data_IF_911708860669
#
_entry.id   IF_911708860669
#
_cell.length_a   1.000
_cell.length_b   1.000
_cell.length_c   1.000
_cell.angle_alpha   90.00
_cell.angle_beta   90.00
_cell.angle_gamma   90.00
#
_symmetry.space_group_name_H-M   'P 1'
#
loop_
_entity.id
_entity.type
_entity.pdbx_description
1 polymer ?
#
# COMPACT_ATOMS: atom_id res chain seq x y z
N UNK A 1 2.76 8.07 -10.11
CA UNK A 1 3.62 7.73 -9.48
C UNK A 1 4.68 8.76 -8.73
N UNK A 2 4.02 10.16 -9.10
CA UNK A 2 4.35 11.38 -9.10
C UNK A 2 3.70 11.35 -7.46
N UNK A 3 2.20 11.24 -7.42
CA UNK A 3 1.59 11.86 -6.30
C UNK A 3 2.17 10.68 -5.09
N UNK A 4 1.80 9.42 -5.09
CA UNK A 4 2.61 8.99 -3.94
C UNK A 4 3.84 9.57 -3.50
N UNK A 5 5.00 10.30 -3.83
CA UNK A 5 5.99 10.80 -3.73
C UNK A 5 5.83 11.98 -3.05
N UNK A 6 5.11 12.72 -3.61
CA UNK A 6 5.18 14.11 -3.14
C UNK A 6 3.76 14.58 -2.22
N UNK A 7 3.13 13.63 -1.91
CA UNK A 7 1.95 14.31 -0.93
C UNK A 7 2.10 14.20 0.25
N UNK A 8 3.34 13.18 1.20
CA UNK A 8 4.05 13.66 2.40
C UNK A 8 4.74 15.31 2.15
N UNK A 9 5.33 15.19 1.24
CA UNK A 9 6.39 16.69 1.07
C UNK A 9 5.02 17.79 1.36
N UNK A 10 4.23 17.60 0.89
CA UNK A 10 3.32 18.84 0.75
C UNK A 10 2.33 18.90 2.10
N UNK A 11 2.27 18.03 2.60
CA UNK A 11 1.19 18.17 3.58
C UNK A 11 2.26 18.56 4.50
N UNK A 12 3.38 18.28 5.20
CA UNK A 12 4.56 18.10 5.77
C UNK A 12 4.77 20.13 5.95
N UNK A 13 4.72 20.33 4.38
CA UNK A 13 5.19 22.08 4.10
C UNK A 13 4.46 22.65 4.75
N UNK A 14 2.85 22.43 5.42
CA UNK A 14 2.05 23.14 6.24
C UNK A 14 1.14 23.88 4.97
N UNK A 15 0.61 22.95 4.19
CA UNK A 15 -0.57 23.34 3.06
C UNK A 15 -0.95 21.90 2.90
N UNK A 16 -2.35 22.72 2.48
CA UNK A 16 -3.51 22.14 1.84
C UNK A 16 -3.20 21.92 0.00
N UNK A 17 -3.35 20.42 -0.55
CA UNK A 17 -3.61 20.80 -1.50
C UNK A 17 -4.54 19.87 -2.26
N UNK A 18 -4.88 20.43 -3.40
CA UNK A 18 -5.94 19.31 -4.63
C UNK A 18 -5.39 18.94 -5.86
N UNK A 19 -5.34 17.81 -6.11
CA UNK A 19 -4.23 17.33 -7.52
C UNK A 19 -5.69 16.23 -8.45
N UNK A 20 -5.34 16.78 -9.39
CA UNK A 20 -6.01 16.04 -10.63
C UNK A 20 -4.93 15.98 -11.39
N UNK A 21 -5.04 14.42 -11.87
CA UNK A 21 -4.04 13.84 -12.47
C UNK A 21 -4.12 13.07 -12.98
N UNK A 22 -3.54 13.02 -14.19
CA UNK A 22 -3.98 11.81 -15.38
C UNK A 22 -2.33 11.22 -16.25
N UNK A 23 -2.98 9.50 -16.08
CA UNK A 23 -1.62 9.03 -15.82
C UNK A 23 -1.96 7.43 -16.12
N UNK A 24 -1.39 6.78 -15.56
CA UNK A 24 -1.25 5.12 -15.39
C UNK A 24 -1.87 5.36 -13.93
N UNK A 25 -2.91 4.26 -13.50
CA UNK A 25 -3.15 4.71 -12.14
C UNK A 25 -2.83 3.03 -11.63
N UNK A 26 -2.52 1.89 -12.71
CA UNK A 26 -2.45 0.74 -11.98
C UNK A 26 -1.85 -0.03 -13.73
N UNK A 27 0.14 -0.21 -13.10
CA UNK A 27 1.24 0.11 -13.79
C UNK A 27 1.98 -1.29 -13.34
N UNK A 28 2.94 -1.83 -14.31
CA UNK A 28 3.52 -2.93 -13.53
C UNK A 28 5.12 -1.65 -12.60
N UNK A 29 5.63 -2.64 -11.72
CA UNK A 29 6.23 -2.31 -11.25
C UNK A 29 5.94 -0.94 -9.94
N UNK A 30 4.73 -1.00 -9.59
CA UNK A 30 3.78 -0.33 -8.52
C UNK A 30 2.85 -0.73 -8.13
N UNK A 31 2.49 -0.60 -6.84
CA UNK A 31 1.25 -0.94 -6.08
C UNK A 31 0.23 -0.64 -7.16
N UNK A 32 -1.18 -1.45 -7.03
CA UNK A 32 -1.87 -0.79 -7.64
C UNK A 32 -2.68 0.72 -7.40
N UNK A 33 -3.55 1.26 -7.54
CA UNK A 33 -4.42 2.05 -7.30
C UNK A 33 -5.53 1.90 -5.81
N UNK A 34 -5.77 0.39 -6.05
CA UNK A 34 -6.60 0.05 -4.79
C UNK A 34 -5.92 -0.05 -3.31
N UNK A 35 -4.53 -1.24 -3.77
CA UNK A 35 -3.56 -0.88 -2.39
C UNK A 35 -2.61 0.68 -2.46
N UNK A 36 -2.46 1.47 -2.56
CA UNK A 36 -2.32 3.02 -2.21
C UNK A 36 -3.38 3.57 -1.79
N UNK A 37 -4.79 3.57 -2.12
CA UNK A 37 -5.55 4.03 -1.40
C UNK A 37 -5.98 3.47 -0.24
N UNK A 38 -6.32 2.03 0.01
CA UNK A 38 -6.49 1.21 0.97
C UNK A 38 -5.63 1.07 2.18
N UNK A 39 -4.26 0.51 1.24
CA UNK A 39 -3.19 0.56 2.52
C UNK A 39 -1.98 1.77 2.93
N UNK A 40 -1.71 2.28 1.72
CA UNK A 40 -0.76 3.31 1.85
C UNK A 40 -1.45 4.46 2.94
N UNK A 41 -2.25 5.02 2.07
CA UNK A 41 -3.29 6.45 2.82
C UNK A 41 -2.97 5.71 4.35
N UNK A 42 -4.22 4.40 5.03
CA UNK A 42 -4.17 4.20 6.53
C UNK A 42 -2.75 4.16 6.83
N UNK A 43 -1.66 3.68 6.33
CA UNK A 43 -0.69 3.81 6.98
C UNK A 43 -0.04 5.20 7.14
N UNK A 44 -0.52 6.27 6.40
CA UNK A 44 -0.30 8.05 5.98
C UNK A 44 -1.00 8.26 7.31
N UNK A 45 -2.27 7.96 7.51
CA UNK A 45 -2.98 8.58 8.79
C UNK A 45 -2.38 8.28 10.16
N UNK A 46 -2.46 7.31 10.12
CA UNK A 46 -1.36 6.76 11.60
C UNK A 46 -0.33 7.31 12.08
N UNK A 47 0.70 8.29 10.82
CA UNK A 47 1.75 9.22 11.00
C UNK A 47 1.39 10.37 11.21
N UNK A 48 -0.52 10.49 11.04
CA UNK A 48 -0.83 11.77 11.24
C UNK A 48 -0.92 12.52 9.70
N UNK A 49 -0.67 11.91 8.60
CA UNK A 49 -0.50 12.89 7.54
C UNK A 49 -2.31 12.13 6.60
N UNK A 50 -3.03 13.34 7.03
CA UNK A 50 -4.53 13.34 6.43
C UNK A 50 -4.59 13.27 4.93
N UNK A 51 -4.52 12.31 4.34
CA UNK A 51 -4.51 12.35 2.64
C UNK A 51 -5.89 11.20 2.37
N UNK A 52 -6.35 11.67 1.35
CA UNK A 52 -7.54 10.97 0.09
C UNK A 52 -6.92 10.82 -1.20
N UNK A 53 -7.50 9.95 -2.30
CA UNK A 53 -7.54 9.62 -3.42
C UNK A 53 -8.38 8.63 -3.72
N UNK A 54 -8.89 9.41 -5.02
CA UNK A 54 -10.10 9.27 -5.83
C UNK A 54 -9.51 8.31 -7.14
N UNK A 55 -10.19 7.47 -8.05
CA UNK A 55 -9.85 7.15 -9.05
C UNK A 55 -11.42 7.23 -9.55
N UNK A 56 -11.18 8.00 -10.83
CA UNK A 56 -12.74 8.57 -11.72
C UNK A 56 -12.68 7.59 -12.96
N UNK A 57 -11.12 7.63 -13.73
CA UNK A 57 -10.79 6.68 -14.37
C UNK A 57 -9.78 5.90 -14.48
N UNK A 58 -10.04 4.28 -14.44
CA UNK A 58 -8.65 3.66 -14.78
C UNK A 58 -7.61 3.79 -15.89
N UNK A 59 -6.57 3.43 -15.66
CA UNK A 59 -5.45 3.92 -16.46
C UNK A 59 -4.31 2.62 -16.43
N UNK A 60 -4.62 1.07 -17.05
CA UNK A 60 -3.79 0.35 -17.47
C UNK A 60 -2.64 0.78 -18.18
N UNK A 61 -1.56 -0.38 -17.78
CA UNK A 61 -0.48 0.14 -18.96
C UNK A 61 -0.77 -0.82 -19.92
N UNK A 62 -0.40 -0.64 -21.47
CA UNK A 62 0.84 0.44 -21.78
C UNK A 62 0.39 1.91 -21.59
N UNK A 63 -1.68 2.16 -22.29
CA UNK A 63 -1.06 2.95 -22.64
C UNK A 63 -2.05 4.38 -21.31
N UNK A 64 -2.13 3.87 -20.13
CA UNK A 64 -2.57 5.00 -19.60
C UNK A 64 -3.41 5.42 -19.16
N UNK A 65 -3.77 6.93 -19.13
CA UNK A 65 -4.85 7.51 -19.54
C UNK A 65 -5.83 7.80 -18.33
N UNK A 66 -5.52 7.38 -16.86
CA UNK A 66 -5.73 6.99 -15.59
C UNK A 66 -6.84 8.67 -15.35
N UNK A 67 -7.37 8.71 -14.58
CA UNK A 67 -7.77 10.01 -13.58
C UNK A 67 -7.68 9.63 -12.28
N UNK A 68 -7.17 10.84 -11.44
CA UNK A 68 -6.95 10.54 -10.06
C UNK A 68 -7.65 11.99 -9.66
N UNK A 69 -8.47 11.89 -8.62
CA UNK A 69 -8.42 13.45 -7.68
C UNK A 69 -7.52 12.71 -6.28
N UNK A 70 -6.84 13.51 -5.85
CA UNK A 70 -6.53 13.71 -4.63
C UNK A 70 -6.53 14.79 -4.02
N UNK A 71 -6.97 14.88 -2.29
CA UNK A 71 -6.46 15.52 -1.73
C UNK A 71 -6.07 15.42 -0.44
N UNK A 72 -5.24 16.31 -0.47
CA UNK A 72 -3.88 16.81 1.22
C UNK A 72 -3.96 17.44 2.32
N UNK A 73 -4.45 17.60 3.49
CA UNK A 73 -4.75 18.27 4.45
C UNK A 73 -3.36 18.75 4.60
N UNK A 74 -3.06 19.73 5.47
CA UNK A 74 -2.18 20.05 6.51
C UNK A 74 -1.43 19.32 7.77
N UNK A 75 -0.28 19.31 7.50
CA UNK A 75 0.44 18.54 8.30
C UNK A 75 0.96 18.99 9.51
N UNK A 76 1.14 19.48 10.73
CA UNK A 76 1.93 19.87 11.10
C UNK A 76 3.03 19.26 12.20
N UNK A 77 3.14 18.36 12.44
CA UNK A 77 4.28 16.94 12.79
C UNK A 77 3.41 15.97 12.67
N UNK A 78 4.62 14.89 12.24
CA UNK A 78 4.40 13.80 11.82
C UNK A 78 4.38 13.08 13.50
N UNK A 79 3.48 12.01 13.71
CA UNK A 79 3.43 11.23 15.16
C UNK A 79 4.23 9.79 15.08
N UNK A 80 5.20 9.51 16.29
CA UNK A 80 6.12 8.31 16.14
C UNK A 80 5.11 7.80 16.06
N UNK A 81 5.75 6.31 16.13
CA UNK A 81 4.67 4.91 16.05
C UNK A 81 5.32 3.81 16.76
N UNK A 82 4.78 3.10 17.51
CA UNK A 82 5.42 1.62 18.17
C UNK A 82 4.27 0.70 17.38
N UNK A 83 4.61 -0.28 16.10
CA UNK A 83 3.99 -1.35 15.40
C UNK A 83 4.88 -2.24 15.68
N UNK A 84 5.41 -2.88 16.56
CA UNK A 84 6.48 -4.24 17.26
C UNK A 84 5.61 -5.13 17.08
N UNK A 85 4.14 -5.42 17.62
CA UNK A 85 3.34 -6.31 17.63
C UNK A 85 1.69 -5.74 17.10
N UNK A 86 1.10 -6.75 16.74
CA UNK A 86 -0.52 -6.38 15.92
C UNK A 86 -1.01 -7.47 16.73
N UNK A 87 -2.29 -7.55 16.25
CA UNK A 87 -3.59 -8.36 16.99
C UNK A 87 -3.47 -9.53 15.71
N UNK A 88 -4.11 -10.31 16.37
CA UNK A 88 -4.55 -11.23 15.13
C UNK A 88 -5.60 -10.82 14.40
N UNK A 89 -5.49 -11.40 13.00
CA UNK A 89 -6.32 -10.68 11.72
C UNK A 89 -7.26 -11.64 11.53
N UNK A 90 -8.20 -11.35 12.05
CA UNK A 90 -9.28 -12.49 11.56
C UNK A 90 -9.59 -12.42 9.98
N UNK A 91 -9.34 -11.60 9.25
CA UNK A 91 -9.86 -11.65 7.79
C UNK A 91 -9.02 -10.02 6.90
N UNK A 92 -9.26 -10.69 5.52
CA UNK A 92 -9.17 -9.53 4.49
C UNK A 92 -10.25 -8.84 3.44
N UNK A 93 -10.38 -8.12 3.15
CA UNK A 93 -11.29 -7.56 2.17
C UNK A 93 -10.03 -7.83 0.80
N UNK A 94 -10.97 -8.21 -0.59
CA UNK A 94 -10.66 -8.57 -1.47
C UNK A 94 -11.59 -7.50 -2.38
N UNK A 95 -10.72 -6.84 -2.95
CA UNK A 95 -11.42 -5.80 -4.62
C UNK A 95 -10.47 -6.17 -5.80
N UNK A 96 -11.51 -6.29 -6.18
CA UNK A 96 -11.26 -7.21 -7.80
C UNK A 96 -11.92 -5.98 -9.05
N UNK A 97 -11.24 -5.52 -9.79
CA UNK A 97 -11.43 -4.61 -10.64
C UNK A 97 -11.01 -4.89 -12.22
N UNK A 98 -11.83 -4.11 -12.60
CA UNK A 98 -11.34 -4.50 -14.29
C UNK A 98 -12.35 -2.99 -15.62
N UNK A 99 -11.84 -2.88 -16.28
CA UNK A 99 -12.04 -2.11 -16.89
C UNK A 99 -12.29 -2.62 -18.39
N UNK A 100 -12.90 -2.11 -19.03
CA UNK A 100 -13.02 -2.05 -20.87
C UNK A 100 -12.79 -3.81 -20.81
N UNK A 101 -13.30 -4.44 -20.26
CA UNK A 101 -13.14 -6.52 -20.08
C UNK A 101 -14.60 -6.54 -19.22
N UNK A 102 -15.00 -7.88 -19.61
CA UNK A 102 -16.56 -8.33 -18.92
C UNK A 102 -16.30 -8.10 -17.34
N UNK A 103 -17.10 -8.20 -16.83
CA UNK A 103 -17.45 -7.62 -15.21
C UNK A 103 -16.79 -9.76 -14.48
N UNK A 104 -17.08 -10.58 -15.25
CA UNK A 104 -16.89 -11.95 -15.09
C UNK A 104 -15.27 -12.48 -14.61
N UNK A 105 -15.05 -11.14 -15.53
CA UNK A 105 -13.16 -11.35 -15.37
C UNK A 105 -12.51 -10.96 -13.81
N UNK A 106 -13.30 -10.01 -13.28
CA UNK A 106 -13.36 -9.24 -12.18
C UNK A 106 -13.52 -10.36 -10.90
N UNK A 107 -15.15 -10.82 -11.20
CA UNK A 107 -15.11 -12.15 -10.32
C UNK A 107 -14.97 -13.75 -10.58
N UNK A 108 -13.87 -13.68 -11.23
CA UNK A 108 -13.33 -15.14 -11.46
C UNK A 108 -11.91 -14.58 -10.32
N UNK A 109 -11.25 -13.27 -10.85
CA UNK A 109 -10.24 -12.99 -10.07
C UNK A 109 -10.69 -12.82 -8.07
N UNK A 110 -11.74 -12.39 -8.02
CA UNK A 110 -12.31 -12.46 -6.58
C UNK A 110 -12.00 -13.50 -6.13
N UNK A 111 -13.05 -14.74 -6.59
CA UNK A 111 -13.84 -15.58 -6.76
C UNK A 111 -12.07 -16.84 -6.05
N UNK A 112 -10.99 -16.63 -7.33
CA UNK A 112 -9.73 -17.32 -6.64
C UNK A 112 -8.97 -16.88 -5.75
N UNK A 113 -9.26 -15.16 -5.48
CA UNK A 113 -8.55 -14.90 -4.34
C UNK A 113 -9.37 -15.31 -3.09
N UNK A 114 -10.93 -15.78 -3.21
CA UNK A 114 -11.07 -16.02 -1.79
C UNK A 114 -10.60 -17.49 -1.54
N UNK A 115 -11.02 -18.15 -2.79
CA UNK A 115 -10.54 -19.77 -2.38
C UNK A 115 -8.91 -19.66 -2.27
N UNK A 116 -7.75 -18.80 -2.31
CA UNK A 116 -6.65 -18.81 -1.64
C UNK A 116 -6.29 -18.53 -0.12
N UNK A 117 -7.23 -17.58 0.10
CA UNK A 117 -7.30 -17.36 1.49
C UNK A 117 -7.68 -18.54 2.15
N UNK A 118 -9.45 -18.91 1.65
CA UNK A 118 -9.56 -20.23 2.86
C UNK A 118 -9.02 -21.13 2.73
N UNK A 119 -8.47 -21.70 1.66
CA UNK A 119 -7.16 -22.83 1.79
C UNK A 119 -5.71 -22.50 2.73
N UNK A 120 -6.17 -21.23 3.05
CA UNK A 120 -4.75 -20.53 4.28
C UNK A 120 -5.53 -20.31 5.74
N UNK A 121 -6.61 -20.81 5.67
CA UNK A 121 -7.43 -20.71 7.35
C UNK A 121 -8.17 -18.87 7.20
N UNK A 122 -7.62 -18.39 6.05
CA UNK A 122 -7.94 -16.69 6.72
C UNK A 122 -9.34 -16.47 5.55
N UNK A 123 -10.22 -15.94 6.38
CA UNK A 123 -11.58 -15.49 6.35
C UNK A 123 -11.18 -13.99 4.98
N UNK A 124 -12.55 -13.87 3.95
CA UNK A 124 -12.63 -12.96 3.41
C UNK A 124 -13.64 -12.21 4.11
N UNK A 125 -13.38 -11.26 4.99
CA UNK A 125 -14.62 -10.45 5.14
C UNK A 125 -15.19 -9.88 4.49
N UNK A 126 -14.85 -9.11 3.13
CA UNK A 126 -15.58 -8.80 2.02
C UNK A 126 -15.20 -9.30 0.59
N UNK A 127 -15.86 -9.18 -0.17
CA UNK A 127 -15.26 -9.18 -1.35
C UNK A 127 -16.01 -8.36 -2.32
N UNK A 128 -15.45 -7.15 -3.16
CA UNK A 128 -15.83 -6.74 -4.25
C UNK A 128 -14.99 -6.85 -5.47
N UNK A 129 -15.99 -7.07 -6.60
CA UNK A 129 -15.76 -6.93 -8.16
C UNK A 129 -16.95 -6.38 -9.06
N UNK A 130 -15.98 -5.07 -9.81
CA UNK A 130 -16.46 -4.11 -9.99
C UNK A 130 -15.99 -4.18 -11.64
N UNK A 131 -16.77 -4.02 -12.62
CA UNK A 131 -16.24 -3.17 -13.68
C UNK A 131 -16.20 -1.75 -13.86
N UNK A 132 -15.06 -0.85 -13.78
CA UNK A 132 -14.55 0.34 -13.82
C UNK A 132 -14.51 0.99 -14.79
N UNK A 133 -15.19 2.38 -15.30
CA UNK A 133 -14.75 3.50 -16.35
C UNK A 133 -12.87 3.38 -16.62
N UNK A 134 -12.47 3.01 -17.41
CA UNK A 134 -11.19 2.86 -17.82
C UNK A 134 -10.42 3.04 -19.66
N UNK A 135 -9.68 3.54 -19.52
CA UNK A 135 -8.78 4.16 -21.08
C UNK A 135 -8.48 3.10 -21.58
N UNK A 136 -8.29 2.04 -20.98
CA UNK A 136 -7.86 0.97 -21.89
C UNK A 136 -8.00 -0.69 -21.24
N UNK A 137 -8.40 -1.70 -21.49
CA UNK A 137 -8.32 -3.29 -21.01
C UNK A 137 -7.56 -3.46 -19.67
N UNK A 138 -7.75 -3.72 -19.00
CA UNK A 138 -7.06 -4.57 -18.10
C UNK A 138 -7.72 -4.76 -16.76
N UNK A 139 -6.92 -5.47 -15.59
CA UNK A 139 -7.66 -5.59 -14.01
C UNK A 139 -6.67 -5.54 -13.36
N UNK A 140 -7.08 -5.35 -11.93
CA UNK A 140 -6.36 -5.31 -10.38
C UNK A 140 -6.70 -6.11 -9.66
N UNK A 141 -6.37 -6.74 -8.80
CA UNK A 141 -6.86 -7.07 -7.80
C UNK A 141 -5.70 -6.61 -6.14
N UNK A 142 -6.71 -6.29 -5.61
CA UNK A 142 -5.93 -6.26 -3.91
C UNK A 142 -6.88 -7.12 -3.11
N UNK A 143 -5.90 -8.00 -2.36
CA UNK A 143 -5.98 -8.52 -1.51
C UNK A 143 -5.12 -7.72 0.16
N UNK A 144 -5.97 -7.07 1.07
CA UNK A 144 -5.73 -6.42 2.44
C UNK A 144 -6.54 -6.37 3.25
N UNK A 145 -5.83 -6.08 4.44
CA UNK A 145 -6.21 -5.96 5.93
C UNK A 145 -5.51 -4.40 6.73
N UNK A 146 -6.37 -3.69 7.14
CA UNK A 146 -5.55 -2.41 7.65
C UNK A 146 -6.93 -2.34 9.23
N UNK A 147 -5.64 -2.12 10.49
CA UNK A 147 -6.27 -1.74 11.51
C UNK A 147 -5.21 -0.38 12.40
N UNK A 148 -5.31 -0.58 13.49
CA UNK A 148 -4.72 0.42 13.77
C UNK A 148 -3.11 0.53 14.39
N UNK A 149 -2.83 -0.83 13.89
CA UNK A 149 -1.41 -1.24 14.30
C UNK A 149 -0.88 -2.31 13.45
N UNK A 150 -1.54 -2.43 11.86
CA UNK A 150 -0.92 -2.86 10.92
C UNK A 150 -1.62 -2.13 9.36
N UNK A 151 -0.53 -2.19 8.61
CA UNK A 151 -1.52 -2.75 7.07
C UNK A 151 -0.94 -3.29 6.29
N UNK A 152 -1.56 -4.48 5.73
CA UNK A 152 -1.06 -5.73 5.11
C UNK A 152 -1.64 -5.45 4.03
N UNK A 153 -1.35 -5.98 2.82
CA UNK A 153 -1.77 -6.29 1.11
C UNK A 153 -0.72 -6.88 0.37
N UNK A 154 -1.72 -7.26 -0.53
CA UNK A 154 -0.97 -7.85 -1.46
C UNK A 154 -1.87 -7.53 -2.69
N UNK A 155 -1.36 -7.26 -4.06
CA UNK A 155 -1.95 -6.91 -5.39
C UNK A 155 -1.36 -7.35 -6.21
N UNK A 156 -1.85 -7.74 -7.34
CA UNK A 156 -1.41 -8.03 -8.60
C UNK A 156 -2.28 -7.92 -9.83
N UNK A 157 -1.62 -7.50 -10.94
CA UNK A 157 -2.43 -7.14 -12.25
C UNK A 157 -2.32 -7.99 -12.82
N UNK A 158 -3.44 -8.17 -13.88
CA UNK A 158 -4.17 -8.77 -15.17
C UNK A 158 -2.41 -8.17 -16.04
N UNK A 159 -2.45 -9.42 -16.95
CA UNK A 159 -1.81 -9.09 -17.96
C UNK A 159 -2.47 -10.33 -19.47
N UNK A 160 -2.30 -10.19 -20.72
CA UNK A 160 -2.54 -10.37 -21.89
C UNK A 160 -2.15 -12.08 -21.90
N UNK A 161 -2.80 -12.92 -21.91
CA UNK A 161 -2.31 -14.45 -21.76
C UNK A 161 -2.67 -14.90 -20.15
N UNK A 162 -2.83 -14.15 -19.01
CA UNK A 162 -2.40 -14.66 -17.74
C UNK A 162 -4.33 -14.93 -17.08
N UNK A 163 -4.48 -16.45 -16.65
CA UNK A 163 -5.63 -16.50 -15.99
C UNK A 163 -6.05 -15.61 -15.30
N UNK A 164 -7.45 -14.99 -15.48
CA UNK A 164 -8.05 -14.54 -14.12
C UNK A 164 -7.39 -15.43 -12.73
N UNK A 165 -8.20 -16.40 -12.40
CA UNK A 165 -7.54 -17.04 -11.72
C UNK A 165 -6.54 -17.13 -10.92
N UNK A 166 -5.09 -17.16 -12.20
CA UNK A 166 -3.85 -16.41 -11.43
C UNK A 166 -3.33 -15.46 -11.02
N UNK A 167 -4.05 -14.63 -11.42
CA UNK A 167 -4.20 -12.82 -10.88
C UNK A 167 -5.00 -12.91 -9.53
N UNK A 168 -6.17 -13.11 -9.14
CA UNK A 168 -6.27 -12.92 -8.04
C UNK A 168 -5.88 -14.47 -7.08
N UNK A 169 -5.19 -15.40 -7.06
CA UNK A 169 -4.53 -16.10 -6.34
C UNK A 169 -2.86 -15.51 -6.14
N UNK A 170 -2.23 -14.82 -7.05
CA UNK A 170 -1.16 -14.28 -7.07
C UNK A 170 -1.17 -13.05 -5.73
N UNK A 171 -2.32 -12.01 -5.84
CA UNK A 171 -2.53 -11.51 -4.50
C UNK A 171 -2.97 -11.73 -3.64
N UNK A 172 -3.30 -13.18 -3.45
CA UNK A 172 -3.92 -13.55 -1.75
C UNK A 172 -2.44 -14.36 -1.79
N UNK A 173 -1.94 -14.72 -2.37
CA UNK A 173 -0.52 -15.34 -2.28
C UNK A 173 0.43 -14.44 -1.64
N UNK A 174 0.70 -13.28 -2.18
CA UNK A 174 1.69 -12.17 -1.25
C UNK A 174 0.95 -11.44 -0.41
N UNK A 175 -0.50 -11.05 -0.12
CA UNK A 175 -1.16 -11.54 1.63
C UNK A 175 -0.68 -12.23 2.39
N UNK A 176 -0.77 -13.29 1.91
CA UNK A 176 -0.48 -14.63 2.99
C UNK A 176 0.90 -14.52 3.60
N UNK A 177 1.77 -14.37 2.53
CA UNK A 177 2.88 -14.22 2.96
C UNK A 177 3.01 -13.38 3.83
N UNK A 178 2.72 -11.99 3.82
CA UNK A 178 2.78 -10.90 4.38
C UNK A 178 2.59 -11.37 6.11
N UNK A 179 1.14 -11.54 6.29
CA UNK A 179 0.14 -11.92 6.87
C UNK A 179 1.17 -13.28 7.75
N UNK A 180 1.58 -14.23 7.44
CA UNK A 180 2.59 -15.24 7.94
C UNK A 180 4.05 -15.06 8.98
N UNK A 181 4.30 -13.65 7.84
CA UNK A 181 5.46 -12.88 8.79
C UNK A 181 5.56 -12.69 9.88
N UNK A 182 4.19 -12.56 10.10
CA UNK A 182 3.76 -11.76 11.83
C UNK A 182 4.33 -10.11 11.75
N UNK A 183 4.73 -9.45 10.24
CA UNK A 183 4.61 -8.30 10.39
C UNK A 183 3.64 -7.30 10.54
N UNK A 184 3.80 -5.93 11.25
CA UNK A 184 2.46 -5.13 10.92
C UNK A 184 2.57 -4.56 9.72
N UNK A 185 3.89 -4.48 9.20
CA UNK A 185 3.86 -3.88 7.58
C UNK A 185 3.95 -4.41 6.50
N UNK A 186 3.61 -4.63 5.36
CA UNK A 186 4.48 -5.15 4.45
C UNK A 186 5.51 -4.84 3.88
N UNK A 187 5.77 -5.10 2.46
CA UNK A 187 7.03 -4.53 2.11
C UNK A 187 7.05 -3.13 2.01
N UNK A 188 5.77 -3.42 1.27
CA UNK A 188 5.42 -1.80 -0.65
C UNK A 188 5.00 -0.51 0.60
N UNK A 189 4.36 -1.26 1.55
CA UNK A 189 3.70 -0.17 2.51
C UNK A 189 5.17 0.44 3.52
N UNK A 190 6.03 -0.29 4.21
CA UNK A 190 6.82 0.03 4.80
C UNK A 190 7.75 0.92 4.05
N UNK A 191 8.00 0.63 2.74
CA UNK A 191 9.19 1.66 1.07
C UNK A 191 8.61 3.06 1.36
N UNK A 192 7.14 3.04 1.66
CA UNK A 192 6.39 4.46 1.68
C UNK A 192 6.37 5.04 3.09
N UNK A 193 6.11 4.24 3.86
CA UNK A 193 5.87 5.00 5.09
C UNK A 193 6.71 4.90 6.22
N UNK A 194 7.79 4.45 6.45
CA UNK A 194 9.08 4.70 7.47
C UNK A 194 9.94 4.91 7.10
N UNK A 195 10.15 5.26 5.86
CA UNK A 195 11.29 6.85 6.00
C UNK A 195 10.52 8.36 6.32
N UNK A 196 9.15 7.95 6.30
CA UNK A 196 8.83 9.89 6.80
C UNK A 196 9.05 9.52 8.16
N UNK A 197 9.33 8.90 8.56
CA UNK A 197 9.33 8.58 10.67
C UNK A 197 10.53 9.21 11.01
N UNK A 198 11.52 9.85 9.92
CA UNK A 198 12.73 10.11 10.29
C UNK A 198 12.12 12.26 10.67
N UNK A 199 10.74 12.30 10.12
CA UNK A 199 10.49 14.17 10.65
C UNK A 199 9.06 13.82 11.46
N UNK A 200 9.02 12.43 12.13
CA UNK A 200 8.11 12.43 13.58
C UNK A 200 8.76 13.31 14.25
N UNK A 201 7.59 13.21 15.53
CA UNK A 201 7.85 13.96 16.32
C UNK A 201 8.71 12.98 17.72
N UNK A 202 9.50 12.03 17.53
CA UNK A 202 9.63 10.82 18.53
C UNK A 202 10.36 10.10 17.56
N UNK A 203 10.80 8.92 18.85
CA UNK A 203 11.62 7.35 18.17
C UNK A 203 10.37 6.67 17.90
N UNK A 204 10.20 5.98 16.46
CA UNK A 204 9.49 4.98 16.11
C UNK A 204 10.16 3.65 16.00
N UNK A 205 9.24 2.58 16.32
CA UNK A 205 9.63 1.66 16.12
C UNK A 205 8.40 0.52 15.20
N UNK A 206 8.73 -0.06 14.23
CA UNK A 206 8.23 -0.97 13.24
C UNK A 206 8.81 -2.20 13.17
N UNK A 207 7.97 -3.32 13.03
CA UNK A 207 8.11 -4.82 12.55
C UNK A 207 7.56 -4.44 11.22
N UNK A 208 8.20 -4.29 10.14
CA UNK A 208 8.18 -5.08 8.69
C UNK A 208 8.61 -6.23 8.20
N UNK A 209 7.76 -6.53 6.94
CA UNK A 209 8.14 -7.89 6.70
C UNK A 209 9.30 -8.19 5.65
N UNK A 210 10.26 -7.26 5.10
CA UNK A 210 11.41 -6.99 4.65
C UNK A 210 11.71 -5.80 4.65
N UNK A 211 13.30 -5.67 4.88
CA UNK A 211 14.19 -4.63 4.81
C UNK A 211 14.67 -4.48 3.35
N UNK A 212 13.95 -3.84 2.33
CA UNK A 212 14.25 -4.13 1.10
C UNK A 212 15.43 -3.12 0.69
N UNK A 213 15.87 -3.28 -0.72
CA UNK A 213 16.21 -2.14 -1.05
C UNK A 213 16.26 -0.71 -1.45
N UNK A 214 14.30 -0.66 -1.20
CA UNK A 214 14.01 0.80 -1.67
C UNK A 214 13.38 1.21 0.14
N UNK A 215 13.19 0.47 0.80
CA UNK A 215 13.21 0.74 2.34
C UNK A 215 15.02 1.49 2.62
N UNK A 216 16.00 0.77 2.53
CA UNK A 216 17.21 1.24 2.70
C UNK A 216 17.85 2.79 2.06
N UNK A 217 17.33 2.65 0.86
CA UNK A 217 17.71 3.86 0.10
C UNK A 217 17.02 5.22 0.15
N UNK A 218 15.35 4.58 0.70
CA UNK A 218 14.88 5.51 1.53
C UNK A 218 15.26 6.21 2.83
N UNK A 219 15.54 5.59 3.54
CA UNK A 219 16.46 5.48 5.17
C UNK A 219 17.82 6.28 4.87
N UNK A 220 18.45 5.88 3.91
CA UNK A 220 19.88 6.67 3.76
C UNK A 220 19.33 8.13 3.42
N UNK A 221 18.12 8.25 2.43
CA UNK A 221 18.47 9.61 2.15
C UNK A 221 18.02 10.32 3.06
N UNK A 222 16.67 9.95 4.21
CA UNK A 222 16.54 10.91 5.16
C UNK A 222 17.36 10.99 6.04
N UNK A 223 18.33 10.12 6.43
CA UNK A 223 19.44 10.39 7.39
C UNK A 223 20.42 11.62 6.81
N UNK A 224 20.28 11.73 5.23
CA UNK A 224 21.22 12.57 4.79
C UNK A 224 20.32 14.34 4.84
N UNK A 225 19.36 13.95 4.77
CA UNK A 225 18.60 15.50 4.84
C UNK A 225 17.70 16.26 6.08
N UNK A 226 17.70 14.91 7.07
CA UNK A 226 16.87 14.83 8.33
C UNK A 226 17.89 14.90 9.59
N UNK A 227 19.10 14.58 9.14
CA UNK A 227 20.11 14.30 10.48
C UNK A 227 19.51 13.12 11.31
N UNK A 228 18.39 12.16 10.76
CA UNK A 228 18.08 11.36 11.57
C UNK A 228 18.84 9.99 11.80
N UNK A 229 19.21 9.00 12.99
CA UNK A 229 19.49 7.75 12.75
C UNK A 229 18.53 6.61 12.80
N UNK A 230 19.19 5.18 12.24
CA UNK A 230 18.23 4.60 12.18
C UNK A 230 18.69 3.19 12.73
N UNK A 231 18.24 2.04 13.15
CA UNK A 231 18.68 0.82 13.42
C UNK A 231 17.67 -0.47 13.41
N UNK A 232 18.23 -1.30 11.99
CA UNK A 232 18.12 -2.36 11.85
C UNK A 232 18.33 -4.10 12.54
N UNK A 233 16.96 -4.58 13.31
CA UNK A 233 17.39 -5.62 14.32
C UNK A 233 16.67 -6.74 13.47
N UNK A 234 17.10 -8.01 12.66
CA UNK A 234 16.31 -8.60 12.85
C UNK A 234 15.64 -9.76 14.08
N UNK A 235 14.39 -10.08 13.72
CA UNK A 235 13.27 -10.85 14.39
C UNK A 235 12.96 -12.35 13.47
N UNK A 236 13.65 -13.13 13.54
CA UNK A 236 13.02 -14.39 12.94
C UNK A 236 13.52 -13.80 11.63
N UNK A 237 11.65 -13.94 10.94
CA UNK A 237 11.50 -13.64 8.73
C UNK A 237 11.77 -12.47 9.20
N UNK A 238 11.46 -11.66 9.92
CA UNK A 238 11.13 -9.95 10.32
C UNK A 238 12.46 -9.39 10.69
N UNK A 239 12.12 -7.72 10.09
CA UNK A 239 13.03 -7.02 10.29
C UNK A 239 11.88 -6.04 11.39
N UNK A 240 12.55 -5.52 12.97
CA UNK A 240 12.53 -4.44 13.78
C UNK A 240 13.51 -3.22 13.05
N UNK A 241 12.66 -2.60 12.88
CA UNK A 241 13.29 -0.96 12.45
C UNK A 241 13.04 0.43 13.60
N UNK A 242 13.98 0.45 13.91
CA UNK A 242 13.97 1.59 15.02
C UNK A 242 14.19 3.22 14.34
N UNK A 243 13.99 4.19 13.88
CA UNK A 243 14.46 5.52 13.44
C UNK A 243 14.17 6.65 14.37
N UNK A 244 15.36 7.27 14.44
CA UNK A 244 15.18 7.98 15.52
C UNK A 244 15.26 9.29 14.92
N UNK A 245 14.24 10.23 15.20
CA UNK A 245 14.60 11.62 14.28
C UNK A 245 15.49 12.92 14.94
N UNK A 246 15.97 13.23 14.49
CA UNK A 246 16.54 14.43 15.06
C UNK A 246 15.80 15.44 16.33
N UNK A 247 16.20 15.61 17.39
CA UNK A 247 15.39 16.38 18.35
C UNK A 247 16.19 17.62 18.15
N UNK A 248 14.67 18.55 17.88
CA UNK A 248 15.61 19.81 17.77
C UNK A 248 15.62 20.71 19.31
#
# INVERSE_FOLDING_TARGET
>A
MSFRRSSPAVAIGGSRLRLELTGGTDVPWSPTFDYFQSIVLSGYRAIGIEAGARVTRRGYYPRGGGKVTAEIAECRSLNPIDMTSRPQIAGAAVASRCGMLPKMVAERQARAAEETLAGSGVEAASTEATEEESSSPGTSVLVGSVGDRFFIGGDALGKRGKPAEDVGREAAEKYIAALNSGACMDANVADMVVPLLSLASGPSLVRVQEFTPHLESGLRLAERFTSCSWTVERDGPNVVLKVFPRTA
#
